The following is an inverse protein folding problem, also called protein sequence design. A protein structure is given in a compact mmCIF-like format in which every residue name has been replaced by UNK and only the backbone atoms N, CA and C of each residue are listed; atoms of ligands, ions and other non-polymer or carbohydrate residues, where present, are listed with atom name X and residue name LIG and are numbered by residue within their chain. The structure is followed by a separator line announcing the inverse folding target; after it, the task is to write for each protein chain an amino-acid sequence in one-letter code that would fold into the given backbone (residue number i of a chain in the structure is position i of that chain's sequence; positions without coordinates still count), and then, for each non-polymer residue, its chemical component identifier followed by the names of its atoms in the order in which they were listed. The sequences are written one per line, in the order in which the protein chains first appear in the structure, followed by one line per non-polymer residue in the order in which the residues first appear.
data_IF_970889770896
#
_entry.id   IF_970889770896
#
_cell.length_a   1.000
_cell.length_b   1.000
_cell.length_c   1.000
_cell.angle_alpha   90.00
_cell.angle_beta   90.00
_cell.angle_gamma   90.00
#
_symmetry.space_group_name_H-M   'P 1'
#
loop_
_entity.id
_entity.type
_entity.pdbx_description
1 polymer ?
#
# COMPACT_ATOMS: atom_id res chain seq x y z
N UNK A 1 37.44 2.44 -8.21
CA UNK A 1 35.83 1.84 -8.95
C UNK A 1 34.73 1.76 -8.20
N UNK A 2 33.60 2.29 -8.55
CA UNK A 2 32.48 2.65 -8.71
C UNK A 2 31.72 1.09 -8.40
N UNK A 3 31.45 0.99 -7.38
CA UNK A 3 30.86 -0.92 -7.53
C UNK A 3 29.41 -0.50 -8.00
N UNK A 4 29.03 -1.10 -9.65
CA UNK A 4 27.55 -0.89 -9.62
C UNK A 4 26.68 -2.02 -8.51
N UNK A 5 25.94 -1.32 -8.06
CA UNK A 5 24.77 -2.22 -7.07
C UNK A 5 23.72 -2.45 -7.97
N UNK A 6 24.07 -3.95 -8.01
CA UNK A 6 22.81 -4.53 -8.92
C UNK A 6 21.60 -4.28 -7.69
N UNK A 7 20.97 -3.59 -7.79
CA UNK A 7 19.69 -3.34 -6.91
C UNK A 7 18.62 -4.17 -7.59
N UNK A 8 18.06 -5.01 -6.71
CA UNK A 8 17.26 -5.91 -7.27
C UNK A 8 15.73 -5.02 -6.66
N UNK A 9 14.91 -5.03 -7.93
CA UNK A 9 13.53 -4.00 -7.14
C UNK A 9 12.53 -5.11 -6.63
N UNK A 10 11.17 -4.76 -5.95
CA UNK A 10 10.72 -5.28 -5.04
C UNK A 10 11.05 -6.77 -4.79
N UNK A 11 11.70 -6.93 -4.08
CA UNK A 11 12.01 -7.64 -2.94
C UNK A 11 11.23 -8.18 -1.90
N UNK A 12 10.67 -9.54 -1.30
CA UNK A 12 9.93 -10.05 -0.78
C UNK A 12 10.12 -9.11 0.31
N UNK A 13 10.86 -8.79 0.90
CA UNK A 13 11.10 -7.73 2.52
C UNK A 13 10.06 -6.22 1.93
N UNK A 14 10.51 -5.91 0.80
CA UNK A 14 9.55 -4.62 0.69
C UNK A 14 8.30 -4.89 0.32
N UNK A 15 8.02 -5.82 -0.05
CA UNK A 15 6.51 -6.05 -0.05
C UNK A 15 5.88 -6.26 0.68
N UNK A 16 6.57 -7.25 1.80
CA UNK A 16 5.67 -7.67 3.53
C UNK A 16 5.86 -6.47 4.16
N UNK A 17 7.13 -5.14 3.98
CA UNK A 17 6.83 -3.91 4.55
C UNK A 17 5.70 -3.30 4.74
N UNK A 18 5.72 -3.24 3.08
CA UNK A 18 4.27 -2.37 2.20
C UNK A 18 2.73 -3.03 2.96
N UNK A 19 2.73 -4.88 3.09
CA UNK A 19 1.52 -4.93 3.34
C UNK A 19 1.69 -4.77 5.00
N UNK A 20 2.72 -4.43 5.46
CA UNK A 20 2.68 -4.59 6.97
C UNK A 20 2.05 -3.29 7.33
N UNK A 21 2.16 -2.06 6.84
CA UNK A 21 2.15 -0.57 6.64
C UNK A 21 0.77 -0.95 6.60
N UNK A 22 -0.47 -1.54 6.49
CA UNK A 22 -1.57 -1.72 6.05
C UNK A 22 -2.65 -2.66 7.55
N UNK A 23 -2.09 -2.64 8.11
CA UNK A 23 -1.92 -3.40 9.41
C UNK A 23 -3.33 -2.59 10.47
N UNK A 24 -4.44 -3.50 11.15
CA UNK A 24 -5.08 -2.41 11.94
C UNK A 24 -5.77 -1.72 11.51
N UNK A 25 -5.98 -1.29 9.89
CA UNK A 25 -6.47 -0.64 8.74
C UNK A 25 -7.98 -1.77 8.47
N UNK A 26 -8.93 -0.50 8.24
CA UNK A 26 -10.17 -1.28 7.13
C UNK A 26 -10.02 -0.99 6.12
N UNK A 27 -9.77 -2.11 4.96
CA UNK A 27 -10.30 -2.02 3.44
C UNK A 27 -11.55 -2.02 2.56
N UNK A 28 -12.01 -1.05 2.34
CA UNK A 28 -13.32 -0.92 2.17
C UNK A 28 -13.48 -1.02 0.21
N UNK A 29 -14.62 -1.83 -0.35
CA UNK A 29 -14.49 -2.34 -1.22
C UNK A 29 -15.64 -1.14 -1.79
N UNK A 30 -15.27 -0.37 -3.61
CA UNK A 30 -15.73 0.46 -4.18
C UNK A 30 -15.80 0.23 -5.12
N UNK A 31 -16.96 1.02 -5.69
CA UNK A 31 -17.21 1.11 -7.38
C UNK A 31 -17.20 2.60 -7.92
N UNK A 32 -17.42 3.47 -7.39
CA UNK A 32 -17.36 5.02 -7.68
C UNK A 32 -16.28 5.62 -7.10
N UNK A 33 -15.95 6.34 -7.55
CA UNK A 33 -15.32 7.66 -6.81
C UNK A 33 -15.50 8.35 -5.57
N UNK A 34 -17.06 8.40 -6.11
CA UNK A 34 -17.63 9.24 -4.71
C UNK A 34 -17.51 8.36 -3.51
N UNK A 35 -17.69 7.12 -3.38
CA UNK A 35 -17.65 6.52 -2.77
C UNK A 35 -16.29 6.28 -2.22
N UNK A 36 -15.25 6.16 -2.77
CA UNK A 36 -13.68 5.98 -2.62
C UNK A 36 -13.48 7.59 -1.18
N UNK A 37 -14.16 8.51 -1.96
CA UNK A 37 -13.58 9.60 -0.89
C UNK A 37 -14.70 9.40 0.88
N UNK A 38 -15.99 9.43 0.53
CA UNK A 38 -16.25 8.60 1.74
C UNK A 38 -15.67 7.78 2.68
N UNK A 39 -15.17 6.25 1.86
CA UNK A 39 -14.71 5.05 2.59
C UNK A 39 -13.25 6.16 3.57
N UNK A 40 -12.44 6.58 2.54
CA UNK A 40 -11.24 7.62 3.00
C UNK A 40 -11.89 8.16 4.42
N UNK A 41 -12.80 9.27 4.25
CA UNK A 41 -13.49 10.14 5.64
C UNK A 41 -13.79 9.55 6.61
N UNK A 42 -14.17 8.13 6.37
CA UNK A 42 -14.59 6.80 7.16
C UNK A 42 -13.51 6.13 7.78
N UNK A 43 -12.13 7.15 7.29
CA UNK A 43 -11.17 6.41 8.13
C UNK A 43 -10.06 5.03 7.35
N UNK A 44 -11.43 4.50 5.94
CA UNK A 44 -10.69 3.14 5.47
C UNK A 44 -8.88 3.53 5.28
N UNK A 45 -8.45 2.66 5.21
CA UNK A 45 -6.73 2.83 5.00
C UNK A 45 -6.29 2.18 3.39
N UNK A 46 -7.39 1.74 2.83
CA UNK A 46 -7.08 1.52 1.52
C UNK A 46 -8.56 1.27 0.77
N UNK A 47 -8.85 1.52 -0.31
CA UNK A 47 -10.09 1.28 -0.98
C UNK A 47 -9.30 0.56 -2.61
#
# INVERSE_FOLDING_TARGET
MASERNATTGTARVKRGLADMLKGGVIMDVVTPEQAKIAEDAGATAV
#
